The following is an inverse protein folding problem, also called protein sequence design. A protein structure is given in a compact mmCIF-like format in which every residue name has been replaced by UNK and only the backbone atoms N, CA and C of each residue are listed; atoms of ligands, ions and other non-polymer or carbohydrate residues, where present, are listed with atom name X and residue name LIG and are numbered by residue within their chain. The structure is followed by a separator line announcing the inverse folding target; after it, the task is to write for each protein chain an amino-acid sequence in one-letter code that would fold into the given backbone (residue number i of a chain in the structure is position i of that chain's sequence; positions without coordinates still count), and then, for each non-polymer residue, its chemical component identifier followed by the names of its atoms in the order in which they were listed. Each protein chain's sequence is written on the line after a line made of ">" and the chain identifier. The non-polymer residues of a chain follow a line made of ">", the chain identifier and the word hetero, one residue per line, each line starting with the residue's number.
data_IF_386737599543
#
_entry.id   IF_386737599543
#
_cell.length_a   1.000
_cell.length_b   1.000
_cell.length_c   1.000
_cell.angle_alpha   90.00
_cell.angle_beta   90.00
_cell.angle_gamma   90.00
#
_symmetry.space_group_name_H-M   'P 1'
#
loop_
_entity.id
_entity.type
_entity.pdbx_description
1 polymer ?
#
# COMPACT_ATOMS: atom_id res chain seq x y z
N UNK A 1 36.01 -72.48 13.33
CA UNK A 1 35.66 -71.74 14.72
C UNK A 1 36.94 -71.11 14.91
N UNK A 2 36.54 -69.70 14.72
CA UNK A 2 37.22 -68.83 15.73
C UNK A 2 36.52 -67.34 15.21
N UNK A 3 35.86 -66.62 16.00
CA UNK A 3 36.19 -65.44 17.21
C UNK A 3 35.71 -64.50 15.87
N UNK A 4 34.80 -63.38 16.63
CA UNK A 4 34.18 -62.25 16.34
C UNK A 4 34.67 -61.42 17.28
N UNK A 5 35.22 -60.50 16.79
CA UNK A 5 35.74 -58.81 17.39
C UNK A 5 34.93 -58.06 17.48
N UNK A 6 33.98 -57.30 18.12
CA UNK A 6 33.48 -55.91 17.89
C UNK A 6 33.97 -54.92 18.14
N UNK A 7 33.46 -54.31 17.22
CA UNK A 7 33.98 -52.45 16.66
C UNK A 7 32.98 -52.00 17.64
N UNK A 8 33.59 -51.12 18.98
CA UNK A 8 32.58 -50.41 18.89
C UNK A 8 32.80 -48.88 17.96
N UNK A 9 32.02 -48.45 17.88
CA UNK A 9 31.90 -47.03 16.91
C UNK A 9 31.42 -46.10 17.96
N UNK A 10 32.17 -45.46 18.50
CA UNK A 10 32.00 -44.10 19.69
C UNK A 10 31.10 -43.10 18.77
N UNK A 11 29.72 -43.08 18.56
CA UNK A 11 29.09 -41.61 17.71
C UNK A 11 29.18 -40.31 18.77
N UNK A 12 29.95 -39.28 18.29
CA UNK A 12 30.04 -38.11 18.83
C UNK A 12 29.28 -37.38 18.31
N UNK A 13 27.92 -37.27 18.79
CA UNK A 13 27.26 -36.32 19.28
C UNK A 13 27.46 -34.64 19.40
N UNK A 14 28.50 -34.35 17.64
CA UNK A 14 28.69 -32.58 17.93
C UNK A 14 27.05 -32.48 18.06
N UNK A 15 26.78 -31.46 18.87
CA UNK A 15 25.80 -30.81 19.18
C UNK A 15 26.21 -29.16 18.30
N UNK A 16 25.00 -29.93 17.08
CA UNK A 16 25.22 -27.94 16.19
C UNK A 16 24.18 -27.21 16.74
N UNK A 17 24.62 -26.16 17.53
CA UNK A 17 23.76 -25.38 17.82
C UNK A 17 22.95 -24.70 16.93
N UNK A 18 21.71 -24.99 16.36
CA UNK A 18 20.99 -24.10 15.19
C UNK A 18 20.67 -22.45 16.06
N UNK A 19 21.53 -21.94 15.96
CA UNK A 19 21.07 -20.39 16.58
C UNK A 19 19.73 -20.15 15.39
N UNK A 20 18.59 -20.45 16.00
CA UNK A 20 17.50 -19.86 15.31
C UNK A 20 17.52 -17.96 15.31
N UNK A 21 17.60 -17.71 13.76
CA UNK A 21 17.88 -16.37 13.35
C UNK A 21 16.99 -15.85 13.92
N UNK A 22 16.81 -15.33 14.66
CA UNK A 22 15.06 -14.09 15.07
C UNK A 22 14.83 -13.56 13.33
N UNK A 23 13.47 -14.17 13.66
CA UNK A 23 12.86 -13.27 12.29
C UNK A 23 13.07 -11.95 12.47
N UNK A 24 13.91 -11.41 11.22
CA UNK A 24 13.87 -10.06 11.04
C UNK A 24 12.61 -9.46 10.59
N UNK A 25 11.51 -8.43 12.54
CA UNK A 25 10.66 -8.45 12.29
C UNK A 25 10.60 -7.51 11.03
N UNK A 26 9.13 -7.81 9.99
CA UNK A 26 9.13 -6.53 9.14
C UNK A 26 8.59 -5.58 9.44
N UNK A 27 9.91 -4.37 8.94
CA UNK A 27 9.56 -3.40 9.08
C UNK A 27 8.19 -3.31 8.25
N UNK A 28 7.42 -2.48 9.18
CA UNK A 28 6.05 -1.94 9.18
C UNK A 28 5.25 -0.67 8.79
N UNK A 29 7.01 0.08 8.98
CA UNK A 29 6.90 1.62 8.82
C UNK A 29 7.29 1.64 7.22
N UNK A 30 6.77 2.62 6.06
CA UNK A 30 6.55 3.17 5.40
C UNK A 30 6.65 4.51 5.00
N UNK A 31 7.69 4.84 3.40
CA UNK A 31 7.94 6.13 3.79
C UNK A 31 7.81 6.00 2.44
N UNK A 32 7.07 7.26 1.82
CA UNK A 32 7.04 7.81 0.05
C UNK A 32 7.47 9.14 0.21
N UNK A 33 8.56 9.08 -1.06
CA UNK A 33 9.07 10.09 -0.91
C UNK A 33 8.11 11.18 -2.41
N UNK A 34 7.67 12.43 -2.56
CA UNK A 34 7.12 12.39 -3.61
C UNK A 34 7.56 14.03 -4.06
N UNK A 35 7.93 14.01 -5.02
CA UNK A 35 7.93 15.53 -5.63
C UNK A 35 6.94 15.68 -7.00
N UNK A 36 6.41 17.04 -6.97
CA UNK A 36 5.40 17.33 -8.06
C UNK A 36 5.86 19.08 -7.87
N UNK A 37 5.97 19.45 -9.16
CA UNK A 37 6.85 20.56 -9.67
C UNK A 37 8.13 20.47 -8.49
N UNK A 38 8.33 21.82 -8.31
CA UNK A 38 9.57 22.09 -7.37
C UNK A 38 9.33 21.80 -6.04
N UNK A 39 8.00 21.36 -5.63
CA UNK A 39 7.60 20.57 -4.00
C UNK A 39 8.22 19.99 -4.08
N UNK A 40 8.49 19.52 -2.71
CA UNK A 40 9.11 18.39 -2.26
C UNK A 40 8.31 17.46 -0.78
N UNK A 41 7.96 16.67 -0.72
CA UNK A 41 7.14 16.32 0.32
C UNK A 41 7.56 14.77 0.39
N UNK A 42 6.68 14.58 1.55
CA UNK A 42 7.35 12.62 2.05
C UNK A 42 5.46 12.63 2.68
N UNK A 43 5.15 11.46 2.23
CA UNK A 43 4.47 10.69 3.15
C UNK A 43 4.42 9.60 4.09
N UNK A 44 4.62 9.53 4.96
CA UNK A 44 5.20 7.94 6.03
C UNK A 44 3.77 7.46 6.50
N UNK A 45 3.61 6.10 6.81
CA UNK A 45 3.04 5.65 7.47
C UNK A 45 3.74 4.77 8.44
N UNK A 46 3.76 4.85 9.73
CA UNK A 46 4.36 4.38 11.33
C UNK A 46 3.19 3.80 11.96
N UNK A 47 3.53 2.70 11.95
CA UNK A 47 3.15 1.91 13.60
C UNK A 47 2.93 2.48 14.69
N UNK A 48 1.99 2.51 15.40
CA UNK A 48 2.23 3.00 16.89
C UNK A 48 2.88 2.36 18.26
N UNK A 49 2.46 0.52 17.84
CA UNK A 49 3.40 -0.59 18.27
C UNK A 49 4.34 -1.18 17.71
N UNK A 50 4.74 -0.94 16.82
CA UNK A 50 5.96 -1.61 16.03
C UNK A 50 5.10 -2.84 15.70
N UNK A 51 4.08 -2.94 15.79
CA UNK A 51 3.40 -4.20 15.51
C UNK A 51 2.58 -4.26 14.16
N UNK A 52 2.68 -5.72 13.06
CA UNK A 52 2.49 -5.27 11.78
C UNK A 52 0.71 -5.53 12.04
N UNK A 53 0.11 -6.22 13.36
CA UNK A 53 -1.22 -6.80 13.10
C UNK A 53 -1.79 -6.16 14.37
N UNK A 54 -1.60 -5.08 14.78
CA UNK A 54 -1.85 -4.54 15.48
C UNK A 54 -3.10 -3.14 15.06
N UNK A 55 -3.35 -2.97 13.74
CA UNK A 55 -4.19 -2.52 12.75
C UNK A 55 -3.84 -0.72 13.54
N UNK A 56 -2.73 -0.32 13.69
CA UNK A 56 -2.53 1.03 14.54
C UNK A 56 -1.44 2.30 13.69
N UNK A 57 -1.79 2.27 12.31
CA UNK A 57 -0.99 2.51 11.74
C UNK A 57 -1.29 4.22 11.76
N UNK A 58 -0.38 5.36 11.80
CA UNK A 58 -0.80 6.43 11.71
C UNK A 58 -0.09 6.75 10.66
N UNK A 59 -0.60 8.25 9.76
CA UNK A 59 0.12 8.51 8.50
C UNK A 59 0.50 10.32 8.46
N UNK A 60 1.42 10.69 7.93
CA UNK A 60 1.63 11.88 7.79
C UNK A 60 2.02 12.08 7.12
N UNK A 61 1.65 13.79 6.78
CA UNK A 61 2.71 14.56 5.08
C UNK A 61 3.99 15.18 5.70
N UNK A 62 5.03 14.72 5.31
CA UNK A 62 5.65 16.36 5.84
C UNK A 62 6.66 17.20 4.67
N UNK A 63 6.74 17.74 5.40
CA UNK A 63 7.56 18.77 4.45
C UNK A 63 8.57 19.73 5.09
N UNK A 64 9.35 20.42 4.32
CA UNK A 64 10.35 21.49 4.67
C UNK A 64 9.52 22.13 6.07
N UNK A 65 8.39 23.12 5.78
CA UNK A 65 7.97 23.63 6.83
C UNK A 65 6.89 22.72 7.82
N UNK A 66 7.46 21.50 8.21
CA UNK A 66 6.29 20.75 9.25
C UNK A 66 5.46 19.58 9.26
N UNK A 67 5.28 18.53 9.71
CA UNK A 67 4.21 17.53 9.11
C UNK A 67 3.21 17.89 9.61
N UNK A 68 1.71 17.23 8.92
CA UNK A 68 0.40 17.51 9.02
C UNK A 68 -0.35 15.57 9.20
N UNK A 69 -1.14 15.67 9.98
CA UNK A 69 -1.74 14.17 10.16
C UNK A 69 -2.87 13.98 9.37
N UNK A 70 -2.43 12.92 8.24
CA UNK A 70 -3.24 12.18 7.74
C UNK A 70 -4.76 11.85 8.49
N UNK A 71 -5.85 12.68 8.17
CA UNK A 71 -7.47 11.92 9.36
C UNK A 71 -7.67 10.51 9.10
N UNK A 72 -7.03 9.26 9.23
CA UNK A 72 -7.01 7.95 9.14
C UNK A 72 -7.95 7.27 9.74
N UNK A 73 -8.75 6.68 9.75
CA UNK A 73 -9.14 5.68 10.67
C UNK A 73 -7.66 4.53 11.02
N UNK A 74 -8.02 3.82 12.07
CA UNK A 74 -7.16 3.03 12.71
C UNK A 74 -7.34 1.54 11.78
N UNK A 75 -6.46 1.38 11.03
CA UNK A 75 -5.80 0.40 10.58
C UNK A 75 -4.32 -0.35 9.70
N UNK A 76 -4.51 -1.21 9.34
CA UNK A 76 -2.76 -1.54 8.31
C UNK A 76 -3.64 -0.77 7.04
N UNK A 77 -2.14 0.58 6.58
CA UNK A 77 -1.98 0.50 5.11
C UNK A 77 -1.02 0.14 4.62
N UNK A 78 -1.32 -0.22 3.38
CA UNK A 78 -0.65 -0.37 2.09
C UNK A 78 0.05 0.62 1.33
N UNK A 79 0.88 0.40 0.22
CA UNK A 79 1.15 0.85 -0.70
C UNK A 79 0.25 0.04 -1.84
N UNK A 80 -0.26 0.95 -3.01
CA UNK A 80 -0.39 0.46 -4.15
C UNK A 80 -0.02 0.30 -5.24
N UNK A 81 0.13 -0.12 -6.20
CA UNK A 81 1.06 -0.58 -7.75
C UNK A 81 0.37 0.15 -8.80
N UNK A 82 0.56 0.98 -9.71
CA UNK A 82 -0.32 1.19 -10.62
C UNK A 82 0.24 0.57 -11.87
N UNK A 83 -0.95 -0.79 -12.66
CA UNK A 83 -0.43 -1.13 -13.92
C UNK A 83 -1.04 -0.69 -15.13
N UNK A 84 -1.23 0.66 -15.43
CA UNK A 84 -1.69 1.15 -16.09
C UNK A 84 -0.43 2.34 -16.52
N UNK A 85 -0.52 3.10 -17.51
CA UNK A 85 0.19 4.31 -17.84
C UNK A 85 -0.17 5.16 -17.38
N UNK A 86 1.31 5.82 -16.12
CA UNK A 86 1.13 6.95 -15.42
C UNK A 86 2.18 6.99 -14.73
N UNK A 87 3.35 7.88 -14.57
CA UNK A 87 4.00 8.20 -14.20
C UNK A 87 4.04 8.63 -12.61
N UNK A 88 4.21 7.57 -11.36
CA UNK A 88 3.92 8.29 -10.32
C UNK A 88 4.80 9.43 -9.66
N UNK A 89 4.30 10.34 -8.92
CA UNK A 89 4.98 11.34 -8.12
C UNK A 89 5.84 10.96 -6.83
N UNK A 90 5.58 9.70 -6.68
CA UNK A 90 6.05 9.29 -5.58
C UNK A 90 7.41 7.99 -6.20
N UNK A 91 7.75 7.80 -5.00
CA UNK A 91 8.75 6.77 -4.69
C UNK A 91 8.88 5.80 -3.37
N UNK A 92 9.06 4.80 -3.37
CA UNK A 92 9.00 4.35 -1.87
C UNK A 92 11.08 4.67 -1.93
N UNK A 93 10.41 5.12 -0.27
CA UNK A 93 11.99 5.67 0.20
C UNK A 93 12.82 4.54 0.01
N UNK A 94 14.39 4.68 -0.35
CA UNK A 94 15.28 3.73 -0.71
C UNK A 94 15.22 3.10 -1.55
N UNK A 95 14.36 3.44 -2.68
CA UNK A 95 14.15 2.59 -3.75
C UNK A 95 15.27 2.60 -5.01
N UNK A 96 16.09 2.31 -5.42
CA UNK A 96 17.15 2.57 -6.59
C UNK A 96 16.82 1.85 -7.86
N UNK A 97 15.58 3.12 -8.07
CA UNK A 97 15.39 2.64 -9.45
C UNK A 97 14.39 3.71 -9.84
N UNK A 98 14.11 4.07 -10.82
CA UNK A 98 12.86 4.79 -11.40
C UNK A 98 11.98 3.89 -12.62
N UNK A 99 11.21 2.89 -12.01
CA UNK A 99 10.10 2.34 -13.36
C UNK A 99 9.57 1.28 -11.60
N UNK A 100 8.10 1.74 -11.93
CA UNK A 100 6.97 0.60 -11.83
C UNK A 100 7.22 0.36 -10.19
N UNK A 101 7.81 0.92 -9.42
CA UNK A 101 7.81 -0.08 -7.76
C UNK A 101 6.88 0.65 -6.93
N UNK A 102 5.30 0.05 -6.65
CA UNK A 102 5.15 0.12 -5.90
C UNK A 102 4.15 1.01 -5.21
N UNK A 103 4.43 2.24 -5.31
CA UNK A 103 3.32 3.50 -5.48
C UNK A 103 2.42 4.12 -6.30
N UNK A 104 1.40 4.44 -6.17
CA UNK A 104 0.67 4.90 -6.91
C UNK A 104 0.34 6.48 -6.67
N UNK A 105 0.87 7.81 -7.27
CA UNK A 105 0.44 9.09 -6.39
C UNK A 105 0.98 9.95 -7.65
N UNK A 106 -0.46 10.83 -8.09
CA UNK A 106 -0.37 11.60 -9.60
C UNK A 106 -0.38 13.49 -9.21
N UNK A 107 0.70 13.48 -9.76
CA UNK A 107 0.22 15.60 -9.91
C UNK A 107 -1.32 15.61 -10.12
N UNK A 108 -2.08 16.17 -9.94
CA UNK A 108 -3.38 16.80 -10.22
C UNK A 108 -3.00 17.71 -11.27
N UNK A 109 -2.10 18.84 -10.73
CA UNK A 109 -1.68 19.87 -11.00
C UNK A 109 0.13 20.22 -10.32
N UNK A 110 0.69 21.35 -10.65
CA UNK A 110 1.70 21.59 -10.01
C UNK A 110 2.16 22.11 -8.84
N UNK A 111 1.05 21.86 -7.94
CA UNK A 111 1.01 22.02 -6.41
C UNK A 111 -0.17 21.06 -5.42
N UNK A 112 -0.90 20.02 -6.19
CA UNK A 112 -1.54 19.04 -5.68
C UNK A 112 -1.35 17.87 -6.15
N UNK A 113 -1.39 16.90 -5.22
CA UNK A 113 -0.98 14.91 -5.61
C UNK A 113 -2.59 14.55 -5.13
N UNK A 114 -2.92 13.66 -6.04
CA UNK A 114 -3.52 12.16 -5.56
C UNK A 114 -2.85 11.52 -5.18
N UNK A 115 -2.92 11.26 -3.82
CA UNK A 115 -1.98 9.70 -3.58
C UNK A 115 -2.94 8.44 -2.73
N UNK A 116 -2.58 7.56 -3.47
CA UNK A 116 -3.64 6.04 -3.00
C UNK A 116 -2.66 5.67 -2.64
N UNK A 117 -3.69 4.76 -1.81
CA UNK A 117 -3.18 3.88 -0.32
C UNK A 117 -4.38 2.59 -0.68
N UNK A 118 -3.92 1.42 0.11
CA UNK A 118 -4.80 0.42 0.48
C UNK A 118 -5.02 0.37 2.01
N UNK A 119 -6.17 0.05 2.48
CA UNK A 119 -6.36 -0.08 3.21
C UNK A 119 -7.01 -1.43 4.10
N UNK A 120 -5.85 -2.67 5.04
CA UNK A 120 -6.24 -3.86 5.12
C UNK A 120 -7.71 -4.35 5.66
N UNK A 121 -8.49 -5.06 5.12
CA UNK A 121 -9.96 -5.69 5.78
C UNK A 121 -9.69 -6.74 5.92
N UNK A 122 -9.11 -7.39 6.44
CA UNK A 122 -8.86 -9.06 6.54
C UNK A 122 -10.38 -9.29 7.25
N UNK A 123 -10.78 -10.49 6.98
CA UNK A 123 -10.26 -11.81 5.43
C UNK A 123 -10.47 -11.12 4.79
N UNK A 124 -11.38 -10.09 4.17
CA UNK A 124 -11.65 -9.49 2.65
C UNK A 124 -10.73 -8.84 1.97
N UNK A 125 -10.92 -8.29 1.22
CA UNK A 125 -9.84 -7.59 0.01
C UNK A 125 -9.90 -6.51 0.52
N UNK A 126 -8.42 -5.48 0.48
CA UNK A 126 -8.14 -4.51 0.56
C UNK A 126 -8.78 -3.66 0.13
N UNK A 127 -9.65 -2.12 0.79
CA UNK A 127 -10.01 -1.15 0.41
C UNK A 127 -9.09 -0.37 -0.19
N UNK A 128 -9.24 0.34 -1.52
CA UNK A 128 -8.65 1.89 -1.67
C UNK A 128 -9.03 2.81 -1.14
N UNK A 129 -7.68 3.41 -0.83
CA UNK A 129 -8.46 4.74 -0.74
C UNK A 129 -7.72 6.31 -0.83
N UNK A 130 -7.62 7.37 -1.01
CA UNK A 130 -6.89 8.78 -1.98
C UNK A 130 -6.90 9.35 -1.42
N UNK A 131 -5.83 10.19 -0.88
CA UNK A 131 -5.54 11.64 -0.39
C UNK A 131 -5.33 12.74 -1.13
N UNK A 132 -5.70 13.89 -1.32
CA UNK A 132 -5.66 14.90 -2.01
C UNK A 132 -4.58 15.86 -1.04
N UNK A 133 -3.51 16.18 -1.80
CA UNK A 133 -2.53 16.87 -0.79
C UNK A 133 -1.54 18.43 -0.96
N UNK A 134 -1.41 18.88 -1.08
CA UNK A 134 -1.14 20.52 -1.45
C UNK A 134 0.41 20.29 -0.77
N UNK A 135 1.06 20.06 -2.16
CA UNK A 135 2.65 19.42 -2.37
C UNK A 135 3.18 20.46 -1.24
N UNK A 136 3.00 22.09 -1.76
CA UNK A 136 3.83 23.33 -1.29
C UNK A 136 3.56 23.45 0.31
N UNK A 137 2.77 22.90 0.78
CA UNK A 137 2.37 23.05 2.30
C UNK A 137 2.06 22.05 3.03
N UNK A 138 1.70 20.88 2.24
CA UNK A 138 2.03 19.60 3.31
C UNK A 138 0.69 19.48 3.29
N UNK A 139 -0.20 20.45 3.62
CA UNK A 139 -1.58 20.56 3.66
C UNK A 139 -2.45 19.31 3.31
N UNK A 140 -3.38 17.97 3.94
CA UNK A 140 -4.42 17.25 3.91
C UNK A 140 -5.57 17.88 3.36
N UNK A 141 -6.23 18.53 1.93
CA UNK A 141 -7.13 19.26 1.29
C UNK A 141 -8.57 17.92 1.77
N UNK A 142 -8.43 16.91 1.26
CA UNK A 142 -9.48 15.71 1.71
C UNK A 142 -8.74 15.07 1.42
N UNK A 143 -10.20 13.43 2.06
CA UNK A 143 -9.38 11.93 2.15
C UNK A 143 -10.62 11.13 1.94
N UNK A 144 -10.78 9.99 0.89
CA UNK A 144 -11.79 8.98 0.64
C UNK A 144 -10.96 7.91 1.29
N UNK A 145 -11.46 7.31 2.39
CA UNK A 145 -10.55 5.96 2.64
C UNK A 145 -10.87 4.92 2.34
N UNK A 146 -12.06 4.90 1.60
CA UNK A 146 -13.25 3.50 0.62
C UNK A 146 -13.80 3.64 -0.37
N UNK A 147 -13.01 4.00 -1.56
CA UNK A 147 -13.38 3.77 -2.90
C UNK A 147 -14.14 2.55 -3.12
N UNK A 148 -13.47 1.86 -3.36
CA UNK A 148 -14.33 0.35 -3.50
C UNK A 148 -12.76 -0.52 -3.11
N UNK A 149 -13.16 -1.90 -3.18
CA UNK A 149 -12.42 -2.82 -3.05
C UNK A 149 -10.97 -3.62 -4.17
N UNK A 150 -10.09 -3.99 -3.88
CA UNK A 150 -9.11 -4.16 -5.04
C UNK A 150 -9.05 -5.57 -4.43
N UNK A 151 -8.97 -6.72 -5.66
CA UNK A 151 -8.82 -8.04 -5.45
C UNK A 151 -7.12 -8.06 -4.96
N UNK A 152 -6.41 -7.44 -5.39
CA UNK A 152 -5.10 -7.42 -5.46
C UNK A 152 -4.47 -5.68 -5.38
N UNK A 153 -2.88 -5.77 -4.29
CA UNK A 153 -2.29 -4.32 -4.09
C UNK A 153 -1.89 -3.41 -5.81
N UNK A 154 -2.48 -4.39 -6.89
CA UNK A 154 -1.80 -3.94 -8.51
C UNK A 154 -3.63 -3.70 -8.79
N UNK A 155 -3.23 -2.48 -8.65
CA UNK A 155 -4.63 -1.57 -9.60
C UNK A 155 -4.53 -1.00 -10.77
N UNK A 156 -5.35 -0.96 -11.93
CA UNK A 156 -5.46 0.14 -13.18
C UNK A 156 -5.60 1.26 -12.77
N UNK A 157 -5.03 2.06 -12.60
CA UNK A 157 -5.30 3.89 -12.44
C UNK A 157 -4.81 4.37 -14.15
N UNK A 158 -6.22 4.71 -14.63
CA UNK A 158 -5.47 5.25 -15.90
C UNK A 158 -6.07 6.68 -15.40
N UNK A 159 -4.95 8.10 -16.16
CA UNK A 159 -5.35 9.32 -16.27
C UNK A 159 -6.74 9.72 -17.30
N UNK A 160 -7.14 10.41 -17.10
CA UNK A 160 -8.40 11.07 -17.80
C UNK A 160 -8.57 12.73 -18.55
N UNK A 161 -8.84 12.79 -18.64
CA UNK A 161 -8.93 14.30 -19.09
C UNK A 161 -9.76 15.38 -17.87
N UNK A 162 -10.79 14.60 -16.91
CA UNK A 162 -11.38 15.21 -15.85
C UNK A 162 -10.48 14.64 -14.40
N UNK A 163 -9.65 14.10 -14.44
CA UNK A 163 -8.93 13.07 -13.11
C UNK A 163 -8.65 11.78 -13.46
N UNK A 164 -9.10 10.80 -12.57
CA UNK A 164 -8.45 9.51 -12.70
C UNK A 164 -9.67 8.38 -12.90
N UNK A 165 -9.23 6.91 -13.71
CA UNK A 165 -10.27 6.18 -13.50
C UNK A 165 -9.39 4.95 -12.87
N UNK A 166 -10.22 3.96 -12.10
CA UNK A 166 -9.64 2.90 -11.33
C UNK A 166 -10.44 1.51 -11.66
N UNK A 167 -9.83 0.59 -11.64
CA UNK A 167 -10.72 -0.98 -11.36
C UNK A 167 -10.76 -1.28 -10.22
N UNK A 168 -12.07 -1.19 -9.78
CA UNK A 168 -12.19 -1.67 -8.35
C UNK A 168 -13.50 -2.43 -8.17
N UNK A 169 -13.80 -3.12 -7.28
CA UNK A 169 -14.59 -4.43 -7.08
C UNK A 169 -15.74 -3.57 -6.66
N UNK A 170 -16.83 -3.70 -7.50
CA UNK A 170 -17.96 -3.03 -7.20
C UNK A 170 -18.98 -3.91 -6.56
N UNK A 171 -19.25 -5.02 -7.00
CA UNK A 171 -20.17 -5.67 -6.40
C UNK A 171 -19.83 -7.48 -6.26
N UNK A 172 -20.57 -8.39 -5.19
CA UNK A 172 -20.14 -9.14 -4.97
C UNK A 172 -21.94 -9.68 -5.91
N UNK A 173 -21.69 -11.30 -7.15
CA UNK A 173 -22.04 -11.86 -7.63
C UNK A 173 -22.91 -13.09 -6.76
N UNK A 174 -23.97 -13.01 -6.34
CA UNK A 174 -25.19 -13.44 -5.57
C UNK A 174 -25.12 -15.07 -6.36
N UNK A 175 -25.01 -15.23 -7.91
CA UNK A 175 -25.12 -16.34 -8.46
C UNK A 175 -24.15 -17.26 -8.18
N UNK A 176 -22.73 -16.49 -7.74
CA UNK A 176 -21.67 -17.70 -7.80
C UNK A 176 -21.21 -18.19 -6.18
N UNK A 177 -21.28 -19.38 -5.92
CA UNK A 177 -21.03 -19.93 -4.89
C UNK A 177 -19.81 -20.66 -3.98
N UNK A 178 -18.72 -19.65 -4.82
CA UNK A 178 -17.37 -19.95 -4.58
C UNK A 178 -17.08 -18.64 -3.91
N UNK A 179 -16.22 -19.28 -2.85
CA UNK A 179 -14.98 -18.35 -1.90
C UNK A 179 -14.27 -18.13 -2.83
N UNK A 180 -14.13 -16.87 -4.01
CA UNK A 180 -13.29 -17.05 -4.95
C UNK A 180 -13.50 -15.76 -5.31
N UNK A 181 -12.20 -15.20 -6.23
CA UNK A 181 -12.27 -14.04 -7.02
C UNK A 181 -13.16 -13.23 -7.75
N UNK A 182 -13.68 -14.68 -8.67
CA UNK A 182 -14.86 -14.83 -9.84
C UNK A 182 -15.96 -14.24 -8.99
N UNK A 183 -16.62 -14.49 -7.50
CA UNK A 183 -17.60 -14.09 -6.91
C UNK A 183 -17.80 -12.30 -7.15
N UNK A 184 -16.87 -11.56 -7.32
CA UNK A 184 -16.65 -10.26 -7.74
C UNK A 184 -16.56 -9.72 -8.64
N UNK A 185 -17.74 -8.80 -9.13
CA UNK A 185 -17.64 -8.04 -11.03
C UNK A 185 -16.73 -6.30 -10.28
N UNK A 186 -15.81 -6.55 -11.13
CA UNK A 186 -14.56 -5.08 -11.11
C UNK A 186 -15.64 -4.24 -12.01
N UNK A 187 -15.51 -3.03 -11.67
CA UNK A 187 -15.89 -2.17 -12.70
C UNK A 187 -14.88 -0.46 -11.97
N UNK A 188 -15.37 0.53 -13.25
CA UNK A 188 -14.36 2.01 -13.05
C UNK A 188 -15.24 2.50 -11.86
N UNK A 189 -14.31 3.01 -11.14
CA UNK A 189 -14.44 4.12 -10.44
C UNK A 189 -13.89 5.49 -10.76
N UNK A 190 -14.92 6.79 -11.08
CA UNK A 190 -14.17 7.50 -11.87
C UNK A 190 -13.58 8.46 -10.18
N UNK A 191 -12.41 9.02 -10.19
CA UNK A 191 -11.90 10.19 -9.64
C UNK A 191 -11.97 11.16 -9.98
N UNK A 192 -12.11 12.64 -9.17
CA UNK A 192 -12.21 14.03 -9.62
C UNK A 192 -11.68 14.94 -8.74
N UNK A 193 -11.24 15.59 -9.02
CA UNK A 193 -11.16 16.86 -7.79
C UNK A 193 -11.41 18.01 -8.42
N UNK A 194 -12.61 18.61 -7.68
CA UNK A 194 -13.47 19.46 -7.60
C UNK A 194 -13.36 20.53 -6.85
N UNK A 195 -12.99 21.98 -6.83
CA UNK A 195 -13.34 22.93 -5.89
C UNK A 195 -12.38 22.05 -4.79
N UNK A 196 -11.44 21.98 -4.81
CA UNK A 196 -10.42 20.95 -3.73
C UNK A 196 -10.99 20.08 -2.88
N UNK A 197 -12.11 19.26 -3.58
CA UNK A 197 -11.66 18.19 -2.76
C UNK A 197 -12.51 17.14 -3.65
N UNK A 198 -12.22 16.00 -3.36
CA UNK A 198 -11.95 14.06 -4.06
C UNK A 198 -13.62 13.71 -4.44
N UNK A 199 -14.13 14.13 -5.83
CA UNK A 199 -15.45 13.44 -6.14
C UNK A 199 -15.12 11.85 -6.52
N UNK A 200 -15.56 11.10 -6.63
CA UNK A 200 -15.93 9.48 -6.01
C UNK A 200 -17.20 9.35 -6.82
N UNK A 201 -17.23 8.44 -8.66
CA UNK A 201 -18.41 7.70 -8.34
C UNK A 201 -18.17 6.50 -9.48
N UNK A 202 -19.24 5.61 -9.24
CA UNK A 202 -19.18 4.36 -10.81
C UNK A 202 -19.33 5.31 -12.14
N UNK A 203 -18.78 4.19 -12.82
CA UNK A 203 -19.15 4.77 -14.08
C UNK A 203 -20.56 3.91 -14.92
N UNK A 204 -20.94 4.22 -15.49
CA UNK A 204 -22.36 4.09 -15.98
C UNK A 204 -21.79 3.46 -17.33
#
# INVERSE_FOLDING_TARGET
>A
MTRGGWVALMLCCGAVSVEAAEPEVADCDFRWECQVGAHVFSVAFDSASGECTEDDMTAVVETSGGKTGLPLEKAWYGSIANVADGKSVCRLAGAKGSVGGGVSAFAVDDRRALVFFTRDDRPGYEWVGVALIDAATGKVLDVKQRLGQSKERVVAILKTPRGFKLQLIREHLKGVQCDCSAAFADDWMAVDVVNGRIHARWMR
#
